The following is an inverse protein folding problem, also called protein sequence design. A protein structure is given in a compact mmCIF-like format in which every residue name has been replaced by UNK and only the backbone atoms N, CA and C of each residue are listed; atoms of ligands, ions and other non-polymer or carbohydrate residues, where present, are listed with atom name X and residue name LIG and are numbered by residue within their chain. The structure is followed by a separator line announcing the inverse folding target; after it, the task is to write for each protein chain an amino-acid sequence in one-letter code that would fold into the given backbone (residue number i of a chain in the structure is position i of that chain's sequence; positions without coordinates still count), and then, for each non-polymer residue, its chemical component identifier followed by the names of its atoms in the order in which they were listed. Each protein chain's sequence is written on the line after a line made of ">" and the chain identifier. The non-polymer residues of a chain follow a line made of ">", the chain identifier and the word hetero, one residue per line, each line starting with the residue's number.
data_IF_617118265521
#
_entry.id   IF_617118265521
#
_cell.length_a   1.000
_cell.length_b   1.000
_cell.length_c   1.000
_cell.angle_alpha   90.00
_cell.angle_beta   90.00
_cell.angle_gamma   90.00
#
_symmetry.space_group_name_H-M   'P 1'
#
loop_
_entity.id
_entity.type
_entity.pdbx_description
1 polymer ?
#
# COMPACT_ATOMS: atom_id res chain seq x y z
N UNK A 1 -11.94 23.34 -10.04
CA UNK A 1 -13.03 23.60 -8.84
C UNK A 1 -13.41 22.45 -7.64
N UNK A 2 -12.96 21.42 -7.77
CA UNK A 2 -13.31 20.92 -6.92
C UNK A 2 -12.94 20.38 -5.11
N UNK A 3 -12.33 21.94 -4.73
CA UNK A 3 -11.86 21.89 -3.49
C UNK A 3 -12.54 23.40 -2.70
N UNK A 4 -14.20 23.76 -3.53
CA UNK A 4 -14.32 24.72 -2.91
C UNK A 4 -16.01 24.52 -2.21
N UNK A 5 -16.16 23.04 -2.11
CA UNK A 5 -17.22 22.84 -2.01
C UNK A 5 -17.62 21.64 -1.20
N UNK A 6 -17.01 21.55 0.36
CA UNK A 6 -17.41 20.06 0.36
C UNK A 6 -18.63 20.16 1.67
N UNK A 7 -19.72 19.75 1.59
CA UNK A 7 -20.25 19.18 2.07
C UNK A 7 -20.42 18.20 3.06
N UNK A 8 -20.50 18.33 4.37
CA UNK A 8 -19.77 16.65 5.17
C UNK A 8 -21.39 16.00 5.47
N UNK A 9 -22.55 16.34 5.98
CA UNK A 9 -24.02 16.28 5.88
C UNK A 9 -24.87 16.19 5.29
N UNK A 10 -25.26 16.94 4.58
CA UNK A 10 -26.39 16.64 3.30
C UNK A 10 -25.55 16.41 1.89
N UNK A 11 -26.44 15.44 1.88
CA UNK A 11 -26.28 15.05 -0.05
C UNK A 11 -26.45 16.31 -1.29
N UNK A 12 -25.25 16.49 -2.07
CA UNK A 12 -25.47 17.33 -3.07
C UNK A 12 -24.95 17.14 -4.28
N UNK A 13 -25.56 18.05 -5.09
CA UNK A 13 -26.04 17.70 -6.65
C UNK A 13 -24.36 18.16 -7.35
N UNK A 14 -22.93 18.48 -6.57
CA UNK A 14 -22.23 18.74 -7.01
C UNK A 14 -21.07 17.48 -7.77
N UNK A 15 -21.36 16.21 -7.24
CA UNK A 15 -20.68 15.19 -8.75
C UNK A 15 -21.64 14.98 -10.39
N UNK A 16 -22.61 15.86 -9.81
CA UNK A 16 -23.80 15.73 -11.35
C UNK A 16 -23.56 16.95 -11.71
N UNK A 17 -23.14 17.87 -11.06
CA UNK A 17 -23.14 19.18 -12.08
C UNK A 17 -21.09 19.22 -12.69
N UNK A 18 -20.23 18.26 -11.49
CA UNK A 18 -19.20 18.34 -12.37
C UNK A 18 -19.28 17.27 -13.63
N UNK A 19 -20.28 16.64 -14.16
CA UNK A 19 -20.69 15.86 -15.27
C UNK A 19 -20.69 16.58 -16.32
N UNK A 20 -21.86 17.25 -15.87
CA UNK A 20 -22.41 18.32 -17.11
C UNK A 20 -21.32 19.06 -17.34
N UNK A 21 -20.53 20.00 -16.50
CA UNK A 21 -20.01 21.08 -16.67
C UNK A 21 -18.36 20.08 -17.49
N UNK A 22 -18.30 18.82 -17.76
CA UNK A 22 -17.36 18.16 -18.41
C UNK A 22 -17.54 17.25 -19.67
N UNK A 23 -19.16 17.79 -19.46
CA UNK A 23 -19.50 16.88 -20.94
C UNK A 23 -19.26 17.45 -22.47
N UNK A 24 -18.91 17.10 -23.33
CA UNK A 24 -18.41 17.47 -24.54
C UNK A 24 -19.62 18.15 -25.36
N UNK A 25 -20.71 17.90 -24.71
CA UNK A 25 -22.31 18.58 -25.57
C UNK A 25 -22.39 20.20 -24.41
N UNK A 26 -22.25 19.81 -23.29
CA UNK A 26 -22.32 20.85 -22.67
C UNK A 26 -21.26 22.26 -23.18
N UNK A 27 -19.92 21.37 -23.04
CA UNK A 27 -18.83 22.41 -23.51
C UNK A 27 -19.31 23.31 -24.86
N UNK A 28 -19.79 22.34 -25.97
CA UNK A 28 -19.45 22.84 -27.08
C UNK A 28 -21.13 23.62 -27.41
N UNK A 29 -22.03 23.95 -26.36
CA UNK A 29 -23.44 24.87 -26.47
C UNK A 29 -24.37 23.93 -27.14
N UNK A 30 -24.16 22.71 -27.64
CA UNK A 30 -24.91 22.44 -28.25
C UNK A 30 -26.07 21.28 -27.15
N UNK A 31 -26.51 21.61 -26.40
CA UNK A 31 -27.46 21.32 -24.97
C UNK A 31 -28.92 21.54 -25.31
N UNK A 32 -30.15 20.44 -25.51
CA UNK A 32 -31.27 21.15 -25.46
C UNK A 32 -32.14 20.66 -24.15
N UNK A 33 -33.36 20.71 -24.25
CA UNK A 33 -34.23 20.59 -23.05
C UNK A 33 -33.94 19.17 -22.82
N UNK A 34 -33.48 18.07 -23.73
CA UNK A 34 -33.74 16.67 -23.84
C UNK A 34 -32.09 16.18 -23.17
N UNK A 35 -31.15 16.77 -22.92
CA UNK A 35 -29.82 16.75 -23.02
C UNK A 35 -29.70 15.77 -21.78
N UNK A 36 -30.37 16.32 -20.46
CA UNK A 36 -30.19 15.43 -19.52
C UNK A 36 -30.87 13.98 -19.36
N UNK A 37 -31.66 13.36 -20.16
CA UNK A 37 -32.48 12.60 -20.63
C UNK A 37 -31.28 11.52 -21.41
N UNK A 38 -30.76 12.31 -22.39
CA UNK A 38 -30.09 11.78 -23.50
C UNK A 38 -28.82 11.19 -22.95
N UNK A 39 -28.02 11.69 -21.92
CA UNK A 39 -27.28 11.71 -21.68
C UNK A 39 -27.11 10.49 -19.86
N UNK A 40 -27.61 9.50 -19.95
CA UNK A 40 -27.45 8.74 -18.89
C UNK A 40 -26.09 8.34 -17.86
N UNK A 41 -24.79 8.53 -18.64
CA UNK A 41 -23.57 8.71 -18.19
C UNK A 41 -23.45 10.23 -17.27
N UNK A 42 -24.31 11.11 -17.02
CA UNK A 42 -24.24 12.21 -16.03
C UNK A 42 -24.51 11.68 -14.77
N UNK A 43 -25.25 10.57 -14.65
CA UNK A 43 -25.27 9.81 -13.21
C UNK A 43 -24.26 8.99 -12.59
N UNK A 44 -23.48 8.76 -13.97
CA UNK A 44 -22.42 8.22 -13.30
C UNK A 44 -21.26 8.88 -12.25
N UNK A 45 -21.98 8.83 -10.98
CA UNK A 45 -21.32 9.63 -9.91
C UNK A 45 -20.05 8.96 -9.05
N UNK A 46 -19.08 9.66 -9.48
CA UNK A 46 -17.49 8.89 -8.50
C UNK A 46 -17.75 9.16 -7.13
N UNK A 47 -17.60 8.27 -6.26
CA UNK A 47 -18.00 8.65 -4.54
C UNK A 47 -16.42 8.74 -4.71
N UNK A 48 -16.85 10.19 -4.09
CA UNK A 48 -15.69 10.94 -3.78
C UNK A 48 -14.83 10.58 -2.01
N UNK A 49 -13.45 9.97 -1.81
CA UNK A 49 -12.82 9.73 -0.74
C UNK A 49 -12.61 11.31 0.03
N UNK A 50 -13.17 10.22 1.20
CA UNK A 50 -13.29 11.03 2.46
C UNK A 50 -12.39 10.48 3.20
N UNK A 51 -10.91 10.45 2.80
CA UNK A 51 -9.75 9.93 3.86
C UNK A 51 -9.51 10.66 5.06
N UNK A 52 -9.57 12.31 4.63
CA UNK A 52 -8.97 12.71 6.29
C UNK A 52 -10.29 12.48 7.29
N UNK A 53 -11.51 12.55 6.73
CA UNK A 53 -11.99 12.08 7.86
C UNK A 53 -12.03 11.24 8.51
N UNK A 54 -12.26 9.81 7.84
CA UNK A 54 -11.69 8.60 8.64
C UNK A 54 -10.55 8.81 9.41
N UNK A 55 -9.52 9.04 9.16
CA UNK A 55 -8.71 9.03 9.51
C UNK A 55 -8.42 10.00 11.06
N UNK A 56 -9.08 11.18 11.17
CA UNK A 56 -9.47 11.87 12.17
C UNK A 56 -10.56 11.11 12.90
N UNK A 57 -11.70 10.45 12.59
CA UNK A 57 -12.31 9.48 13.31
C UNK A 57 -11.66 8.15 13.74
N UNK A 58 -10.98 7.67 13.21
CA UNK A 58 -9.48 7.13 13.53
C UNK A 58 -9.20 7.44 14.62
N UNK A 59 -8.38 8.24 14.73
CA UNK A 59 -7.05 9.09 15.36
C UNK A 59 -8.29 9.05 17.03
N UNK A 60 -9.69 10.05 16.73
CA UNK A 60 -10.72 10.15 18.19
C UNK A 60 -10.55 9.08 18.62
N UNK A 61 -11.15 7.73 17.90
CA UNK A 61 -11.36 6.46 18.21
C UNK A 61 -10.58 5.90 19.64
N UNK A 62 -9.47 6.23 18.74
CA UNK A 62 -8.29 5.64 19.27
C UNK A 62 -7.55 5.91 20.65
N UNK A 63 -8.00 7.18 20.93
CA UNK A 63 -7.52 8.36 21.82
C UNK A 63 -8.55 8.23 23.20
N UNK A 64 -9.80 7.71 22.72
CA UNK A 64 -10.61 7.45 23.37
C UNK A 64 -10.98 6.18 24.55
N UNK A 65 -11.10 5.10 23.19
CA UNK A 65 -11.40 3.85 23.85
C UNK A 65 -10.23 2.98 23.49
N UNK A 66 -9.16 3.85 23.29
CA UNK A 66 -7.52 3.10 23.41
C UNK A 66 -7.05 1.92 21.96
N UNK A 67 -6.11 1.30 22.00
CA UNK A 67 -5.93 0.46 20.80
C UNK A 67 -6.90 -0.55 20.74
N UNK A 68 -7.77 -1.44 19.55
CA UNK A 68 -8.70 -2.71 19.58
C UNK A 68 -8.07 -3.58 19.85
N UNK A 69 -6.22 -3.76 20.18
CA UNK A 69 -5.76 -4.91 20.50
C UNK A 69 -5.13 -4.70 21.86
N UNK A 70 -5.40 -5.26 22.89
CA UNK A 70 -5.00 -4.99 24.32
C UNK A 70 -3.53 -5.27 24.31
N UNK A 71 -2.93 -4.14 24.75
CA UNK A 71 -1.09 -4.17 24.34
C UNK A 71 -0.95 -4.98 25.52
N UNK A 72 -0.03 -6.18 25.67
CA UNK A 72 0.26 -7.37 27.17
C UNK A 72 0.74 -6.54 27.91
N UNK A 73 1.85 -5.69 27.39
CA UNK A 73 2.67 -5.26 27.87
C UNK A 73 2.47 -3.40 28.36
N UNK A 74 2.58 -2.98 29.60
CA UNK A 74 2.72 -1.42 30.26
C UNK A 74 3.58 -0.81 29.40
N UNK A 75 4.46 -1.32 28.86
CA UNK A 75 5.79 -0.50 28.14
C UNK A 75 5.37 0.82 27.15
N UNK A 76 6.06 1.44 27.52
CA UNK A 76 5.82 2.84 26.87
C UNK A 76 6.81 2.54 25.42
N UNK A 77 5.98 2.66 24.17
CA UNK A 77 6.96 3.08 23.28
C UNK A 77 8.37 4.06 23.05
N UNK A 78 9.19 3.15 22.56
CA UNK A 78 10.47 3.77 22.58
C UNK A 78 10.35 4.83 22.19
N UNK A 79 11.11 6.11 22.90
CA UNK A 79 11.24 7.15 22.34
C UNK A 79 12.47 7.49 20.91
N UNK A 80 12.91 6.27 20.88
CA UNK A 80 14.03 6.57 19.43
C UNK A 80 13.78 6.05 18.17
N UNK A 81 13.49 7.14 17.71
CA UNK A 81 13.73 6.57 16.27
C UNK A 81 14.59 5.88 15.38
N UNK A 82 14.32 4.95 14.89
CA UNK A 82 14.64 3.91 13.85
C UNK A 82 15.72 4.57 12.71
N UNK A 83 16.98 4.39 13.04
CA UNK A 83 18.15 4.68 11.94
C UNK A 83 17.51 4.43 10.56
N UNK A 84 17.45 4.61 9.46
CA UNK A 84 17.20 4.13 8.69
C UNK A 84 18.41 4.10 7.66
N UNK A 85 19.34 3.17 7.21
CA UNK A 85 20.48 3.45 6.75
C UNK A 85 20.53 4.36 5.17
N UNK A 86 21.49 4.66 4.84
CA UNK A 86 21.71 5.45 3.39
C UNK A 86 21.43 3.99 2.30
N UNK A 87 20.87 4.71 1.35
CA UNK A 87 21.38 3.44 0.21
C UNK A 87 21.49 4.47 -1.34
N UNK A 88 22.15 3.51 -2.18
CA UNK A 88 22.61 4.20 -3.18
C UNK A 88 21.01 4.56 -4.26
N UNK A 89 21.57 5.54 -4.59
CA UNK A 89 20.11 5.82 -5.56
C UNK A 89 20.40 5.24 -6.92
N UNK A 90 19.44 3.70 -7.19
CA UNK A 90 19.74 3.21 -8.66
C UNK A 90 19.05 1.99 -8.17
N UNK A 91 19.12 1.46 -9.46
CA UNK A 91 17.73 -0.20 -9.87
C UNK A 91 19.04 -0.80 -8.73
N UNK A 92 18.51 -1.73 -8.26
CA UNK A 92 19.46 -2.83 -6.99
C UNK A 92 20.10 -3.45 -7.68
N UNK A 93 21.34 -4.25 -7.71
CA UNK A 93 22.08 -5.28 -8.06
C UNK A 93 21.08 -6.33 -8.61
N UNK A 94 21.46 -7.10 -9.39
CA UNK A 94 21.29 -8.31 -10.05
C UNK A 94 21.31 -9.23 -9.29
N UNK A 95 19.90 -10.23 -8.84
CA UNK A 95 20.18 -11.22 -7.90
C UNK A 95 19.28 -12.10 -8.30
N UNK A 96 19.10 -13.49 -7.79
CA UNK A 96 18.18 -14.51 -7.88
C UNK A 96 16.86 -14.21 -8.56
N UNK A 97 16.66 -13.42 -8.37
CA UNK A 97 15.38 -12.99 -8.50
C UNK A 97 15.33 -12.83 -9.87
N UNK A 98 16.31 -12.14 -10.73
CA UNK A 98 16.62 -11.93 -12.55
C UNK A 98 16.99 -13.33 -12.85
N UNK A 99 17.61 -13.83 -12.44
CA UNK A 99 17.65 -15.69 -12.97
C UNK A 99 16.17 -16.20 -13.43
N UNK A 100 15.46 -16.16 -12.38
CA UNK A 100 13.96 -16.57 -12.15
C UNK A 100 12.89 -15.74 -13.44
N UNK A 101 12.98 -15.00 -13.85
CA UNK A 101 12.64 -14.17 -14.34
C UNK A 101 12.82 -13.99 -16.09
N UNK A 102 14.29 -14.25 -16.08
CA UNK A 102 14.94 -14.50 -17.79
C UNK A 102 14.70 -15.74 -18.05
N UNK A 103 14.94 -16.80 -17.10
CA UNK A 103 15.31 -18.63 -17.58
C UNK A 103 14.40 -18.91 -16.65
N UNK A 104 12.95 -18.46 -16.38
CA UNK A 104 12.04 -19.37 -16.00
C UNK A 104 12.26 -20.15 -14.44
N UNK A 105 11.02 -20.91 -14.11
CA UNK A 105 11.75 -21.65 -13.12
C UNK A 105 12.12 -22.91 -13.45
N UNK A 106 12.82 -22.99 -14.55
CA UNK A 106 13.87 -24.51 -15.09
C UNK A 106 15.16 -23.67 -14.81
N UNK A 107 14.91 -22.53 -15.27
CA UNK A 107 16.33 -22.03 -15.28
C UNK A 107 17.35 -21.47 -14.09
N UNK A 108 15.84 -20.85 -13.05
CA UNK A 108 16.14 -20.69 -12.27
C UNK A 108 16.90 -22.17 -10.85
N UNK A 109 16.30 -22.97 -10.89
CA UNK A 109 16.91 -24.46 -10.27
C UNK A 109 18.09 -25.03 -10.94
N UNK A 110 18.34 -25.08 -12.15
CA UNK A 110 19.60 -25.18 -12.07
C UNK A 110 20.91 -23.78 -11.51
N UNK A 111 20.37 -22.92 -11.64
CA UNK A 111 21.51 -21.90 -11.11
C UNK A 111 21.76 -22.11 -9.49
N UNK A 112 20.53 -22.70 -8.97
CA UNK A 112 20.23 -23.06 -7.40
C UNK A 112 21.80 -24.07 -7.43
N UNK A 113 21.00 -25.08 -7.88
CA UNK A 113 22.20 -26.38 -8.20
C UNK A 113 23.59 -26.04 -8.54
N UNK A 114 23.77 -25.66 -9.29
CA UNK A 114 25.42 -24.95 -9.70
C UNK A 114 25.99 -24.08 -8.70
N UNK A 115 25.12 -23.31 -7.91
CA UNK A 115 26.10 -22.62 -6.98
C UNK A 115 26.53 -23.66 -5.78
N UNK A 116 27.79 -22.89 -5.90
CA UNK A 116 28.91 -23.46 -5.09
C UNK A 116 29.13 -22.59 -3.54
N UNK A 117 28.32 -23.28 -2.55
CA UNK A 117 28.07 -22.30 -1.15
C UNK A 117 27.14 -22.56 -0.15
N UNK A 118 26.65 -21.91 0.58
CA UNK A 118 25.01 -22.36 1.42
C UNK A 118 24.23 -20.86 0.84
N UNK A 119 23.12 -20.83 0.33
CA UNK A 119 22.55 -20.41 -0.27
C UNK A 119 21.65 -19.48 1.29
N UNK A 120 21.02 -18.49 1.25
CA UNK A 120 20.33 -17.92 2.50
C UNK A 120 19.02 -17.90 2.53
N UNK A 121 17.91 -17.15 3.09
CA UNK A 121 16.69 -17.27 3.17
C UNK A 121 16.76 -16.32 4.12
N UNK A 122 16.24 -14.82 3.91
CA UNK A 122 15.89 -14.04 4.82
C UNK A 122 14.68 -14.19 5.79
N UNK A 123 14.03 -14.18 6.70
CA UNK A 123 13.14 -14.60 7.60
C UNK A 123 12.35 -13.28 8.12
N UNK A 124 12.72 -12.51 8.24
CA UNK A 124 13.00 -11.27 9.11
C UNK A 124 11.42 -10.51 8.92
N UNK A 125 11.14 -10.39 7.57
CA UNK A 125 10.04 -10.05 7.43
C UNK A 125 8.65 -11.32 7.43
N UNK A 126 8.78 -12.25 7.51
CA UNK A 126 7.71 -13.14 8.38
C UNK A 126 8.15 -14.00 9.33
N UNK A 127 8.87 -14.70 8.96
CA UNK A 127 8.74 -15.72 10.69
C UNK A 127 9.17 -15.35 11.63
N UNK A 128 10.33 -14.62 11.74
CA UNK A 128 11.15 -13.35 12.93
C UNK A 128 10.15 -13.24 13.45
N UNK A 129 9.31 -12.30 12.93
CA UNK A 129 8.14 -11.72 14.12
C UNK A 129 6.57 -12.56 14.33
N UNK A 130 6.46 -13.48 13.41
CA UNK A 130 5.67 -14.58 13.82
C UNK A 130 6.00 -14.87 15.01
N UNK A 131 7.23 -15.30 14.88
CA UNK A 131 7.39 -16.22 16.59
C UNK A 131 7.46 -15.21 17.80
N UNK A 132 8.26 -13.69 17.65
CA UNK A 132 8.75 -13.25 18.96
C UNK A 132 7.79 -12.46 18.57
N UNK A 133 7.10 -11.60 17.88
CA UNK A 133 6.34 -10.51 18.04
C UNK A 133 4.28 -10.70 17.34
N UNK A 134 4.35 -12.08 17.60
CA UNK A 134 2.91 -12.24 17.40
C UNK A 134 2.33 -11.71 15.81
N UNK A 135 3.30 -11.60 14.49
CA UNK A 135 2.88 -11.11 13.20
C UNK A 135 2.97 -9.29 13.35
N UNK A 136 2.82 -8.72 14.74
CA UNK A 136 2.51 -7.42 14.60
C UNK A 136 3.15 -6.14 13.83
N UNK A 137 4.22 -6.69 13.28
CA UNK A 137 5.53 -5.85 12.75
C UNK A 137 4.49 -5.31 11.29
N UNK A 138 4.55 -3.83 11.41
CA UNK A 138 3.77 -3.51 9.99
C UNK A 138 3.63 -3.11 8.63
N UNK A 139 3.71 -2.89 7.92
CA UNK A 139 3.97 -2.33 6.63
C UNK A 139 5.07 -1.35 6.03
N UNK A 140 4.76 -0.11 7.68
CA UNK A 140 4.81 0.99 7.37
C UNK A 140 6.44 0.57 7.81
N UNK A 141 6.83 -0.02 8.71
CA UNK A 141 8.32 0.13 8.93
C UNK A 141 9.32 -1.36 8.02
N UNK A 142 8.47 -2.23 7.59
CA UNK A 142 9.32 -3.15 6.48
C UNK A 142 9.21 -2.42 5.13
N UNK A 143 8.46 -1.07 5.28
CA UNK A 143 9.09 -0.35 3.96
C UNK A 143 10.18 0.63 3.72
N UNK A 144 10.06 0.72 5.02
CA UNK A 144 11.04 1.67 5.00
C UNK A 144 12.32 0.92 4.74
N UNK A 145 12.65 0.22 5.10
CA UNK A 145 13.80 -0.28 5.42
C UNK A 145 13.98 -1.50 4.07
N UNK A 146 12.97 -1.95 3.10
CA UNK A 146 12.84 -2.45 2.20
C UNK A 146 14.20 -2.03 0.92
N UNK A 147 14.22 -0.92 0.80
CA UNK A 147 15.01 -0.04 0.00
C UNK A 147 16.62 -0.95 0.27
N UNK A 148 16.93 -0.85 1.50
CA UNK A 148 18.15 -1.09 1.83
C UNK A 148 18.67 -2.87 1.91
N UNK A 149 17.49 -3.27 1.77
CA UNK A 149 17.11 -4.41 1.76
C UNK A 149 17.65 -5.34 0.32
N UNK A 150 16.99 -4.60 -0.85
CA UNK A 150 17.25 -5.25 -2.14
C UNK A 150 18.40 -4.91 -2.45
N UNK A 151 19.01 -3.77 -1.77
CA UNK A 151 20.54 -3.36 -2.64
C UNK A 151 21.59 -3.97 -1.74
N UNK A 152 21.30 -4.58 -0.45
CA UNK A 152 22.55 -5.15 0.10
C UNK A 152 22.21 -6.57 0.49
N UNK A 153 21.11 -7.19 0.19
CA UNK A 153 20.65 -8.49 0.30
C UNK A 153 20.46 -9.20 -1.00
N UNK A 154 21.21 -8.35 -1.98
CA UNK A 154 20.87 -9.18 -3.59
C UNK A 154 21.56 -10.28 -3.46
N UNK A 155 22.28 -10.85 -2.65
CA UNK A 155 22.70 -11.96 -2.80
C UNK A 155 22.31 -13.40 -2.50
N UNK A 156 20.79 -12.85 -1.49
CA UNK A 156 19.67 -14.28 -1.06
C UNK A 156 19.45 -14.81 -1.79
N UNK A 157 19.06 -15.66 -1.50
CA UNK A 157 18.14 -16.98 -2.43
C UNK A 157 16.90 -16.23 -2.53
N UNK A 158 16.35 -15.51 -1.16
CA UNK A 158 15.03 -15.07 -1.24
C UNK A 158 14.89 -14.71 -0.16
N UNK A 159 13.90 -13.95 -0.10
CA UNK A 159 13.18 -13.01 1.34
C UNK A 159 11.99 -13.66 1.62
N UNK A 160 11.63 -14.20 2.71
CA UNK A 160 10.52 -14.65 3.04
C UNK A 160 9.27 -13.63 3.39
N UNK A 161 8.48 -13.08 2.26
CA UNK A 161 7.86 -11.77 3.31
C UNK A 161 6.37 -11.37 3.23
N UNK A 162 5.83 -13.22 2.62
CA UNK A 162 4.56 -13.84 2.38
C UNK A 162 4.02 -14.84 3.34
N UNK A 163 3.04 -15.02 2.87
CA UNK A 163 2.08 -16.39 3.77
C UNK A 163 2.08 -16.90 5.10
N UNK A 164 2.02 -17.70 5.64
CA UNK A 164 1.68 -17.99 7.20
C UNK A 164 0.37 -17.35 7.51
N UNK A 165 0.64 -17.37 9.01
CA UNK A 165 -0.97 -16.45 10.29
C UNK A 165 -0.89 -15.00 9.92
N UNK A 166 0.01 -14.27 8.78
CA UNK A 166 -0.25 -13.17 8.62
C UNK A 166 -1.63 -12.89 7.16
N UNK A 167 -2.40 -14.11 7.44
CA UNK A 167 -3.54 -14.25 6.45
C UNK A 167 -4.22 -14.70 7.03
N UNK A 168 -4.77 -14.55 8.63
CA UNK A 168 -5.48 -15.00 9.43
C UNK A 168 -6.41 -14.20 10.35
N UNK A 169 -6.14 -13.09 10.17
CA UNK A 169 -6.43 -11.48 10.59
C UNK A 169 -6.88 -10.29 9.85
#
# INVERSE_FOLDING_TARGET
>A
MTKLCTSLHVQTNIPFLQNVLSNHQFLHSTVDTQFIDENQELFNLKPTQNRAQKLLHYLGHVMVNGPTTPIPVKAKPSSTDPVIPPVTMGEPPVGFRDVLLRDGPEGFAKAVRAHQGLLLMDTTFRDAHQSLLATRVRTHDLKKISPFVSHNFNNLFSLENWGGKRMLR
#
